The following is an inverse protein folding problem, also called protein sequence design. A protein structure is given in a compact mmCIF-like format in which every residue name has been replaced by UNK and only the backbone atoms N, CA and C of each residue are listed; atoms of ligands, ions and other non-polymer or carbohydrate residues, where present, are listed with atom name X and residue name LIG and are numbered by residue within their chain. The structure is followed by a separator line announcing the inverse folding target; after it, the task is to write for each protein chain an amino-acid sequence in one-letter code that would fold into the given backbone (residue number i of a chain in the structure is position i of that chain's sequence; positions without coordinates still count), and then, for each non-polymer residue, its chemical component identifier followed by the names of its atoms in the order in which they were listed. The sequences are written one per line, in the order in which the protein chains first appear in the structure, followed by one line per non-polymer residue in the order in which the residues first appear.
data_IF_153452295391
#
_entry.id   IF_153452295391
#
_cell.length_a   1.000
_cell.length_b   1.000
_cell.length_c   1.000
_cell.angle_alpha   90.00
_cell.angle_beta   90.00
_cell.angle_gamma   90.00
#
_symmetry.space_group_name_H-M   'P 1'
#
loop_
_entity.id
_entity.type
_entity.pdbx_description
1 polymer ?
#
# COMPACT_ATOMS: atom_id res chain seq x y z
N UNK A 1 42.53 -6.11 -29.26
CA UNK A 1 42.39 -4.55 -29.05
C UNK A 1 40.96 -4.15 -30.05
N UNK A 2 39.85 -4.68 -29.67
CA UNK A 2 39.37 -3.55 -28.71
C UNK A 2 37.80 -3.12 -28.51
N UNK A 3 37.29 -3.63 -29.61
CA UNK A 3 36.06 -2.70 -30.56
C UNK A 3 34.43 -3.25 -29.19
N UNK A 4 34.44 -2.48 -28.45
CA UNK A 4 33.67 -2.21 -27.53
C UNK A 4 32.55 -1.72 -28.69
N UNK A 5 32.24 -2.38 -29.89
CA UNK A 5 30.50 -2.30 -30.26
C UNK A 5 29.52 -1.93 -28.63
N UNK A 6 29.63 -0.23 -28.64
CA UNK A 6 28.25 -0.04 -27.88
C UNK A 6 26.82 -0.93 -28.37
N UNK A 7 26.40 -1.61 -27.51
CA UNK A 7 25.37 -2.21 -27.79
C UNK A 7 24.13 -1.81 -28.52
N UNK A 8 23.19 -2.30 -29.35
CA UNK A 8 22.25 -1.63 -30.33
C UNK A 8 21.55 -1.32 -28.76
N UNK A 9 20.57 -0.14 -29.54
CA UNK A 9 19.44 -0.46 -28.64
C UNK A 9 18.11 -1.02 -28.13
N UNK A 10 17.99 -1.94 -29.49
CA UNK A 10 17.35 -3.02 -29.48
C UNK A 10 17.43 -4.31 -28.43
N UNK A 11 19.21 -4.35 -28.26
CA UNK A 11 19.62 -5.33 -27.39
C UNK A 11 20.25 -5.34 -26.20
N UNK A 12 20.16 -3.57 -25.90
CA UNK A 12 19.81 -3.17 -24.92
C UNK A 12 18.60 -2.86 -24.01
N UNK A 13 17.65 -2.66 -24.73
CA UNK A 13 16.06 -2.91 -24.54
C UNK A 13 15.93 -3.84 -24.07
N UNK A 14 15.95 -5.30 -24.59
CA UNK A 14 15.70 -6.73 -24.53
C UNK A 14 16.92 -7.30 -23.44
N UNK A 15 17.65 -6.70 -22.88
CA UNK A 15 18.51 -6.64 -21.64
C UNK A 15 18.18 -6.42 -20.32
N UNK A 16 17.37 -5.16 -20.69
CA UNK A 16 16.92 -4.40 -19.37
C UNK A 16 15.41 -4.95 -19.28
N UNK A 17 14.84 -5.09 -20.37
CA UNK A 17 13.63 -6.50 -19.90
C UNK A 17 14.19 -7.60 -19.47
N UNK A 18 14.40 -8.22 -19.63
CA UNK A 18 15.02 -9.13 -19.14
C UNK A 18 15.26 -9.01 -17.85
N UNK A 19 16.58 -8.31 -16.41
CA UNK A 19 16.83 -7.50 -15.61
C UNK A 19 15.22 -6.96 -14.88
N UNK A 20 14.64 -6.47 -15.50
CA UNK A 20 13.41 -6.40 -15.06
C UNK A 20 12.55 -7.37 -14.24
N UNK A 21 12.23 -8.32 -15.31
CA UNK A 21 11.57 -9.09 -14.89
C UNK A 21 12.29 -10.17 -13.93
N UNK A 22 13.35 -10.36 -13.80
CA UNK A 22 14.07 -11.31 -12.84
C UNK A 22 14.17 -10.25 -11.48
N UNK A 23 13.96 -8.93 -11.25
CA UNK A 23 13.90 -8.03 -10.31
C UNK A 23 12.28 -8.47 -9.69
N UNK A 24 11.34 -8.35 -10.70
CA UNK A 24 9.99 -8.42 -10.41
C UNK A 24 9.69 -9.67 -9.58
N UNK A 25 10.40 -11.14 -10.51
CA UNK A 25 9.98 -12.64 -9.21
C UNK A 25 10.82 -12.35 -8.17
N UNK A 26 12.25 -11.90 -8.38
CA UNK A 26 12.70 -11.45 -6.55
C UNK A 26 11.99 -11.04 -5.73
N UNK A 27 11.07 -9.88 -5.97
CA UNK A 27 10.57 -8.94 -5.39
C UNK A 27 9.15 -9.51 -4.82
N UNK A 28 8.63 -10.70 -5.50
CA UNK A 28 7.64 -11.65 -5.80
C UNK A 28 8.15 -12.79 -4.23
N UNK A 29 9.11 -13.21 -4.64
CA UNK A 29 9.33 -14.33 -3.71
C UNK A 29 9.40 -13.57 -2.21
N UNK A 30 10.43 -12.66 -1.99
CA UNK A 30 10.38 -11.85 -0.78
C UNK A 30 9.25 -11.02 -0.53
N UNK A 31 8.05 -10.67 -1.00
CA UNK A 31 7.16 -10.68 -0.65
C UNK A 31 6.49 -11.82 0.39
N UNK A 32 6.04 -12.38 -0.71
CA UNK A 32 5.46 -13.93 -0.60
C UNK A 32 6.54 -15.08 0.72
N UNK A 33 7.94 -14.88 1.30
CA UNK A 33 8.58 -14.81 2.32
C UNK A 33 7.58 -13.91 3.32
N UNK A 34 8.10 -13.01 3.49
CA UNK A 34 7.37 -11.70 4.61
C UNK A 34 5.91 -11.92 4.98
N UNK A 35 5.12 -12.30 3.64
CA UNK A 35 3.91 -12.86 4.43
C UNK A 35 3.35 -14.15 4.92
N UNK A 36 4.25 -14.72 4.99
CA UNK A 36 4.10 -16.43 5.63
C UNK A 36 5.04 -15.99 7.00
N UNK A 37 6.66 -14.92 7.00
CA UNK A 37 6.79 -14.67 8.41
C UNK A 37 5.53 -13.68 9.41
N UNK A 38 4.87 -13.11 8.50
CA UNK A 38 3.52 -12.20 8.92
C UNK A 38 2.70 -13.08 9.62
N UNK A 39 2.53 -14.19 8.93
CA UNK A 39 1.36 -15.23 9.34
C UNK A 39 1.87 -15.91 10.46
N UNK A 40 2.92 -16.24 10.62
CA UNK A 40 4.27 -16.80 11.94
C UNK A 40 3.73 -16.10 12.63
N UNK A 41 4.38 -14.73 13.15
CA UNK A 41 4.32 -14.01 13.97
C UNK A 41 3.00 -13.17 14.46
N UNK A 42 2.06 -13.43 13.42
CA UNK A 42 0.58 -13.45 13.96
C UNK A 42 0.15 -15.05 14.97
N UNK A 43 0.46 -16.06 14.43
CA UNK A 43 0.33 -17.17 15.58
C UNK A 43 0.97 -16.84 16.43
N UNK A 44 1.93 -16.56 16.79
CA UNK A 44 2.97 -16.35 18.14
C UNK A 44 2.61 -15.21 18.96
N UNK A 45 2.02 -14.20 18.67
CA UNK A 45 0.81 -13.17 19.64
C UNK A 45 -0.12 -13.80 19.87
N UNK A 46 -1.10 -14.71 19.21
CA UNK A 46 -2.31 -15.27 19.95
C UNK A 46 -1.63 -16.38 21.02
N UNK A 47 -0.74 -17.24 20.27
CA UNK A 47 -0.26 -17.69 21.96
C UNK A 47 -0.12 -17.21 22.77
N UNK A 48 1.11 -16.33 22.66
CA UNK A 48 1.31 -15.69 23.96
C UNK A 48 0.32 -14.86 24.80
N UNK A 49 -0.62 -14.16 23.89
CA UNK A 49 -1.49 -13.52 24.40
C UNK A 49 -2.51 -14.86 25.53
N UNK A 50 -2.50 -15.88 24.89
CA UNK A 50 -3.32 -16.72 26.03
C UNK A 50 -2.91 -17.13 27.17
N UNK A 51 -0.86 -16.82 26.77
CA UNK A 51 -0.26 -17.19 28.38
C UNK A 51 0.02 -16.42 28.76
N UNK A 52 -0.62 -14.83 28.90
CA UNK A 52 -0.79 -13.38 29.27
C UNK A 52 0.40 -12.88 29.27
N UNK A 53 1.64 -13.27 28.46
CA UNK A 53 2.96 -12.60 28.00
C UNK A 53 2.93 -11.20 27.39
N UNK A 54 2.42 -10.07 28.16
CA UNK A 54 2.22 -9.05 27.22
C UNK A 54 3.42 -8.08 27.13
N UNK A 55 4.56 -8.56 27.94
CA UNK A 55 5.78 -8.06 26.88
C UNK A 55 6.43 -8.63 25.35
N UNK A 56 6.42 -9.79 25.77
CA UNK A 56 6.33 -10.42 24.32
C UNK A 56 5.18 -10.15 23.28
N UNK A 57 4.05 -10.40 23.69
CA UNK A 57 3.17 -9.69 22.80
C UNK A 57 3.07 -8.99 22.23
N UNK A 58 3.67 -7.18 23.13
CA UNK A 58 4.44 -5.79 22.49
C UNK A 58 5.40 -5.90 21.64
N UNK A 59 6.29 -6.92 22.23
CA UNK A 59 7.56 -6.77 21.11
C UNK A 59 7.11 -7.57 19.21
N UNK A 60 6.44 -8.62 19.75
CA UNK A 60 6.03 -9.45 18.58
C UNK A 60 4.58 -8.32 17.71
N UNK A 61 4.03 -7.91 18.24
CA UNK A 61 3.04 -6.67 17.86
C UNK A 61 3.67 -5.77 16.43
N UNK A 62 4.83 -4.84 17.34
CA UNK A 62 5.94 -4.23 16.85
C UNK A 62 6.40 -4.70 15.49
N UNK A 63 6.80 -6.07 15.69
CA UNK A 63 7.74 -7.14 14.44
C UNK A 63 6.35 -6.77 13.40
N UNK A 64 5.27 -7.36 13.67
CA UNK A 64 4.17 -7.60 12.86
C UNK A 64 3.67 -6.26 11.77
N UNK A 65 3.51 -5.10 12.51
CA UNK A 65 3.24 -3.76 11.94
C UNK A 65 4.61 -3.54 10.77
N UNK A 66 5.60 -3.80 11.40
CA UNK A 66 7.04 -3.47 10.41
C UNK A 66 7.20 -4.27 9.31
N UNK A 67 6.90 -5.84 9.75
CA UNK A 67 6.93 -6.50 8.58
C UNK A 67 5.51 -6.27 7.38
N UNK A 68 4.64 -5.96 8.15
CA UNK A 68 3.03 -5.63 7.54
C UNK A 68 3.27 -4.19 6.27
N UNK A 69 3.88 -3.13 6.60
CA UNK A 69 4.50 -2.16 5.97
C UNK A 69 5.90 -2.53 5.36
N UNK A 70 6.65 -3.43 5.43
CA UNK A 70 7.56 -3.61 4.32
C UNK A 70 6.57 -4.73 3.31
N UNK A 71 5.84 -5.53 3.29
CA UNK A 71 4.77 -6.09 2.36
C UNK A 71 4.71 -4.89 1.55
N UNK A 72 3.82 -3.75 2.36
CA UNK A 72 2.86 -2.47 1.05
C UNK A 72 4.36 -2.31 0.69
N UNK A 73 5.49 -1.68 1.26
CA UNK A 73 6.52 -1.13 0.80
C UNK A 73 6.74 -1.80 -0.91
N UNK A 74 7.00 -3.09 -0.21
CA UNK A 74 7.57 -4.07 -1.36
C UNK A 74 6.20 -4.69 -2.23
N UNK A 75 4.78 -4.19 -1.98
CA UNK A 75 4.36 -4.00 -3.47
C UNK A 75 4.09 -2.73 -4.21
N UNK A 76 4.46 -1.89 -3.39
CA UNK A 76 4.51 -0.49 -3.92
C UNK A 76 5.57 -0.44 -4.98
N UNK A 77 6.79 -1.09 -5.01
CA UNK A 77 8.16 -0.91 -5.68
C UNK A 77 7.76 -2.17 -6.68
N UNK A 78 6.86 -3.50 -6.39
CA UNK A 78 6.30 -4.29 -7.31
C UNK A 78 5.67 -3.46 -8.65
N UNK A 79 4.46 -2.68 -8.04
CA UNK A 79 4.48 -1.84 -9.12
C UNK A 79 4.73 -0.98 -10.03
N UNK A 80 5.37 -0.46 -9.35
CA UNK A 80 6.26 0.74 -9.93
C UNK A 80 7.31 0.29 -11.06
N UNK A 81 8.28 -1.14 -10.91
CA UNK A 81 8.80 -2.18 -12.06
C UNK A 81 7.74 -2.59 -12.60
N UNK A 82 6.29 -2.74 -12.89
CA UNK A 82 5.91 -3.03 -13.33
C UNK A 82 5.33 -2.10 -14.52
N UNK A 83 5.35 -1.10 -14.16
CA UNK A 83 5.21 0.28 -15.04
C UNK A 83 6.06 0.34 -15.51
N UNK A 84 7.31 0.38 -14.91
CA UNK A 84 8.56 0.77 -15.98
C UNK A 84 8.83 -0.55 -17.33
N UNK A 85 8.51 -1.80 -16.55
CA UNK A 85 7.62 -2.92 -17.84
C UNK A 85 7.47 -2.64 -18.72
N UNK A 86 6.12 -1.96 -18.59
CA UNK A 86 5.56 -1.48 -19.70
C UNK A 86 5.85 -0.13 -20.52
N UNK A 87 6.54 0.47 -19.86
CA UNK A 87 6.98 1.90 -20.60
C UNK A 87 8.21 1.59 -21.54
N UNK A 88 9.13 0.34 -20.70
CA UNK A 88 10.08 0.05 -22.06
C UNK A 88 9.55 -0.70 -23.18
N UNK A 89 8.22 -1.65 -22.76
CA UNK A 89 7.79 -2.29 -23.74
C UNK A 89 7.50 -1.18 -25.18
N UNK A 90 6.70 0.04 -24.91
CA UNK A 90 6.55 1.41 -25.03
C UNK A 90 7.63 1.89 -26.01
N UNK A 91 8.90 1.91 -25.56
CA UNK A 91 10.21 2.57 -26.25
C UNK A 91 10.33 1.50 -26.90
N UNK A 92 10.24 -0.04 -26.93
CA UNK A 92 10.45 -0.63 -28.16
C UNK A 92 9.47 -0.77 -29.14
N UNK A 93 8.35 -0.93 -29.08
CA UNK A 93 7.15 -0.90 -29.94
C UNK A 93 7.72 0.46 -30.68
N UNK A 94 8.27 1.88 -30.36
CA UNK A 94 8.43 2.80 -30.77
C UNK A 94 9.59 2.74 -31.87
N UNK A 95 10.51 1.96 -31.48
CA UNK A 95 12.18 2.06 -32.05
C UNK A 95 11.57 1.21 -33.10
N UNK A 96 10.94 0.01 -33.37
CA UNK A 96 10.37 -0.83 -33.97
C UNK A 96 9.77 0.02 -35.55
N UNK A 97 8.67 0.88 -34.78
CA UNK A 97 8.00 1.82 -35.27
C UNK A 97 8.95 2.72 -36.53
N UNK A 98 9.82 3.20 -35.69
CA UNK A 98 10.70 4.45 -36.33
C UNK A 98 11.53 3.55 -37.27
N UNK A 99 11.90 2.36 -37.04
CA UNK A 99 12.72 1.88 -38.25
C UNK A 99 12.01 1.08 -39.32
N UNK A 100 10.67 1.39 -38.98
CA UNK A 100 9.64 1.13 -40.36
C UNK A 100 9.59 2.27 -41.11
N UNK A 101 9.74 3.25 -40.51
CA UNK A 101 9.26 4.85 -40.88
C UNK A 101 10.15 5.06 -41.69
N UNK A 102 11.62 4.56 -41.18
CA UNK A 102 12.82 4.60 -42.23
C UNK A 102 12.95 4.06 -43.06
N UNK A 103 12.81 2.87 -43.18
CA UNK A 103 12.43 1.98 -44.13
C UNK A 103 11.05 2.50 -45.26
N UNK A 104 10.34 2.99 -44.92
CA UNK A 104 9.05 3.95 -45.52
C UNK A 104 9.88 5.22 -46.09
N UNK A 105 10.39 5.64 -45.80
CA UNK A 105 11.18 7.03 -45.88
C UNK A 105 12.08 6.45 -46.97
N UNK A 106 12.78 5.66 -46.85
CA UNK A 106 13.62 5.18 -47.79
C UNK A 106 13.63 4.75 -49.27
N UNK A 107 11.95 4.04 -49.03
CA UNK A 107 11.18 3.82 -50.32
C UNK A 107 10.75 5.47 -51.00
N UNK A 108 9.70 6.11 -50.04
CA UNK A 108 9.44 7.42 -50.63
C UNK A 108 10.64 8.04 -50.89
N UNK A 109 11.82 8.00 -50.41
CA UNK A 109 13.02 8.99 -51.11
C UNK A 109 13.48 8.56 -52.23
N UNK A 110 13.37 6.89 -52.72
CA UNK A 110 13.24 6.32 -53.97
C UNK A 110 12.47 6.66 -54.73
N UNK A 111 10.79 6.62 -54.92
CA UNK A 111 9.66 7.35 -55.27
C UNK A 111 9.79 8.70 -55.33
N UNK A 112 10.22 9.66 -54.51
CA UNK A 112 10.00 11.24 -54.25
C UNK A 112 10.68 11.39 -55.89
N UNK A 113 11.98 10.86 -55.84
CA UNK A 113 12.82 10.90 -57.20
C UNK A 113 11.87 10.89 -58.43
N UNK A 114 10.76 10.68 -58.56
CA UNK A 114 10.00 10.12 -59.75
C UNK A 114 8.28 10.31 -59.37
N UNK A 115 7.82 10.75 -58.30
CA UNK A 115 6.70 11.47 -58.22
C UNK A 115 6.79 12.64 -56.55
N UNK A 116 6.47 13.41 -57.24
CA UNK A 116 6.42 14.89 -55.72
C UNK A 116 5.06 14.73 -54.93
N UNK A 117 5.19 14.52 -54.23
CA UNK A 117 3.82 14.56 -53.07
C UNK A 117 4.43 14.71 -51.31
N UNK A 118 3.12 15.81 -51.08
CA UNK A 118 3.22 16.92 -49.96
C UNK A 118 2.84 16.79 -48.82
N UNK A 119 2.28 15.59 -48.33
CA UNK A 119 1.35 15.14 -46.81
C UNK A 119 1.91 14.71 -46.04
N UNK A 120 3.05 13.52 -46.19
CA UNK A 120 4.07 12.70 -45.28
C UNK A 120 5.02 13.22 -44.35
N UNK A 121 5.45 14.16 -44.67
CA UNK A 121 6.24 14.72 -43.70
C UNK A 121 5.79 15.54 -42.20
N UNK A 122 4.20 16.07 -42.53
CA UNK A 122 3.32 16.55 -41.51
C UNK A 122 3.39 15.33 -40.51
N UNK A 123 3.02 13.96 -40.60
CA UNK A 123 2.85 12.97 -39.46
C UNK A 123 3.71 12.36 -38.85
N UNK A 124 4.71 12.92 -39.87
CA UNK A 124 6.97 11.84 -38.95
C UNK A 124 6.65 13.31 -38.13
N UNK A 125 6.20 14.74 -37.69
CA UNK A 125 6.95 15.62 -37.20
C UNK A 125 5.65 15.44 -36.06
N UNK A 126 4.60 15.40 -36.23
CA UNK A 126 3.42 15.14 -35.15
C UNK A 126 3.87 13.94 -34.44
N UNK A 127 4.05 12.90 -34.98
CA UNK A 127 4.20 11.58 -34.18
C UNK A 127 5.78 11.72 -33.62
N UNK A 128 7.22 12.80 -33.80
CA UNK A 128 7.93 12.90 -33.12
C UNK A 128 7.57 13.61 -32.21
N UNK A 129 6.79 15.36 -31.89
CA UNK A 129 6.56 15.51 -30.93
C UNK A 129 5.65 15.07 -29.74
N UNK A 130 4.57 14.00 -29.97
CA UNK A 130 4.04 13.12 -29.33
C UNK A 130 4.88 12.35 -28.77
N UNK A 131 6.01 12.04 -28.69
CA UNK A 131 6.71 10.77 -28.16
C UNK A 131 7.97 11.48 -27.65
N UNK A 132 8.19 13.05 -27.82
CA UNK A 132 9.07 13.23 -26.99
C UNK A 132 8.69 13.57 -25.45
N UNK A 133 7.32 13.83 -25.40
CA UNK A 133 6.71 14.27 -24.01
C UNK A 133 6.55 13.30 -23.37
N UNK A 134 7.20 12.30 -22.98
CA UNK A 134 7.27 11.39 -22.20
C UNK A 134 7.93 11.56 -21.14
N UNK A 135 8.06 12.20 -19.82
CA UNK A 135 8.27 12.88 -18.67
C UNK A 135 8.03 11.80 -17.69
N UNK A 136 9.23 11.13 -17.67
CA UNK A 136 9.68 9.81 -17.61
C UNK A 136 10.00 9.61 -15.97
N UNK A 137 10.67 10.80 -15.35
CA UNK A 137 11.46 10.71 -13.82
C UNK A 137 11.08 11.50 -12.92
N UNK A 138 10.19 12.63 -13.23
CA UNK A 138 10.04 12.95 -12.02
C UNK A 138 8.78 12.61 -11.13
N UNK A 139 7.63 12.41 -11.39
CA UNK A 139 6.72 11.79 -10.90
C UNK A 139 6.86 10.41 -10.51
N UNK A 140 7.50 9.79 -10.69
CA UNK A 140 7.95 8.54 -10.48
C UNK A 140 9.01 8.44 -9.61
N UNK A 141 9.84 9.55 -8.94
CA UNK A 141 11.13 9.65 -8.37
C UNK A 141 10.59 10.31 -6.94
N UNK A 142 9.17 11.03 -7.00
CA UNK A 142 8.71 11.84 -6.01
C UNK A 142 7.44 10.63 -5.52
N UNK A 143 6.97 9.72 -5.59
CA UNK A 143 6.38 8.43 -5.46
C UNK A 143 7.64 7.47 -4.66
N UNK A 144 8.55 7.18 -5.10
CA UNK A 144 9.40 6.75 -4.20
C UNK A 144 10.08 7.43 -3.22
N UNK A 145 10.52 8.35 -3.40
CA UNK A 145 10.94 9.00 -2.01
C UNK A 145 10.07 9.40 -1.38
N UNK A 146 8.87 9.70 -1.14
CA UNK A 146 7.74 9.20 -0.51
C UNK A 146 7.55 7.99 0.22
N UNK A 147 7.63 6.77 -0.91
CA UNK A 147 7.76 5.56 -0.36
C UNK A 147 8.50 5.16 0.80
N UNK A 148 9.91 6.18 0.42
CA UNK A 148 11.07 6.17 1.48
C UNK A 148 10.90 6.79 2.70
N UNK A 149 10.09 7.59 3.02
CA UNK A 149 10.26 8.64 3.55
C UNK A 149 9.36 8.04 4.99
N UNK A 150 8.43 7.15 4.14
CA UNK A 150 7.13 6.96 5.72
C UNK A 150 7.84 6.48 6.54
N UNK A 151 9.19 6.48 6.50
CA UNK A 151 9.96 5.49 7.89
C UNK A 151 9.89 6.10 9.15
N UNK A 152 9.56 7.72 9.10
CA UNK A 152 10.48 8.75 10.25
C UNK A 152 8.74 9.06 11.42
N UNK A 153 7.76 8.52 10.97
CA UNK A 153 6.41 9.03 11.49
C UNK A 153 6.38 7.94 12.43
N UNK A 154 6.57 7.18 12.70
CA UNK A 154 6.02 5.88 13.85
C UNK A 154 6.50 5.50 14.77
N UNK A 155 7.07 6.60 15.20
CA UNK A 155 8.03 6.46 16.80
C UNK A 155 6.97 7.40 17.91
N UNK A 156 6.12 7.88 17.60
CA UNK A 156 5.13 8.73 18.67
C UNK A 156 3.77 7.97 18.83
N UNK A 157 3.62 6.88 18.07
CA UNK A 157 2.39 6.64 18.18
C UNK A 157 2.22 5.00 18.63
N UNK A 158 3.48 4.11 19.66
CA UNK A 158 3.95 2.76 19.31
C UNK A 158 2.74 1.88 20.20
N UNK A 159 2.29 2.52 20.98
CA UNK A 159 1.26 1.64 22.18
C UNK A 159 -0.21 1.90 21.45
N UNK A 160 -0.85 2.61 20.82
CA UNK A 160 -1.66 3.06 20.31
C UNK A 160 -2.20 1.72 18.80
N UNK A 161 -0.83 1.83 18.49
CA UNK A 161 -0.32 0.74 17.18
C UNK A 161 -0.56 -0.38 17.35
N UNK A 162 -0.39 -0.86 18.99
CA UNK A 162 0.07 -2.04 19.39
C UNK A 162 -1.32 -1.91 19.92
N UNK A 163 -2.24 -1.60 20.61
CA UNK A 163 -3.61 -1.77 21.28
C UNK A 163 -4.50 -2.10 19.35
N UNK A 164 -3.92 -1.08 18.57
CA UNK A 164 -5.04 -1.48 17.46
C UNK A 164 -4.87 -3.16 16.56
N UNK A 165 -3.64 -3.32 17.01
CA UNK A 165 -3.38 -4.95 16.46
C UNK A 165 -4.00 -5.64 17.23
N UNK A 166 -4.09 -5.58 18.60
CA UNK A 166 -4.57 -6.82 18.93
C UNK A 166 -5.61 -7.12 19.13
N UNK A 167 -6.71 -5.66 18.78
CA UNK A 167 -8.15 -5.53 18.69
C UNK A 167 -8.39 -5.73 17.22
N UNK A 168 -7.48 -5.65 16.33
CA UNK A 168 -7.84 -6.28 15.15
C UNK A 168 -7.64 -7.61 14.50
N UNK A 169 -6.68 -8.70 15.73
CA UNK A 169 -6.49 -9.81 15.85
C UNK A 169 -7.79 -10.61 16.67
N UNK A 170 -8.72 -9.86 17.48
CA UNK A 170 -9.92 -10.10 18.21
C UNK A 170 -9.12 -10.97 19.37
N UNK A 171 -8.15 -10.24 19.92
CA UNK A 171 -7.36 -10.84 21.36
C UNK A 171 -8.00 -10.01 22.17
N UNK A 172 -9.24 -10.27 23.12
CA UNK A 172 -9.46 -9.43 24.03
C UNK A 172 -8.57 -10.11 24.69
N UNK A 173 -7.20 -9.23 25.95
CA UNK A 173 -6.61 -9.68 26.92
C UNK A 173 -7.56 -10.20 28.04
N UNK A 174 -7.51 -11.49 28.36
CA UNK A 174 -8.53 -12.03 29.36
C UNK A 174 -7.97 -10.90 30.70
N UNK A 175 -8.42 -9.64 30.67
CA UNK A 175 -8.56 -8.67 31.69
C UNK A 175 -9.82 -9.53 32.82
N UNK A 176 -9.42 -10.41 33.63
CA UNK A 176 -10.08 -10.81 34.72
C UNK A 176 -10.37 -9.74 35.55
N UNK A 177 -10.73 -8.59 34.81
CA UNK A 177 -10.42 -7.31 35.71
C UNK A 177 -12.13 -6.55 35.21
N UNK A 178 -12.82 -7.43 34.37
CA UNK A 178 -14.41 -6.79 34.76
C UNK A 178 -15.11 -7.44 35.50
N UNK A 179 -14.46 -8.36 37.09
CA UNK A 179 -14.73 -8.00 38.17
C UNK A 179 -14.80 -6.44 39.04
N UNK A 180 -14.56 -5.75 38.45
CA UNK A 180 -15.18 -4.65 39.25
C UNK A 180 -15.77 -3.95 38.68
N UNK A 181 -17.59 -4.25 39.50
CA UNK A 181 -18.87 -3.34 38.96
C UNK A 181 -18.20 -1.80 38.69
N UNK A 182 -18.11 -2.03 37.28
CA UNK A 182 -18.53 -0.15 37.19
C UNK A 182 -19.56 0.43 37.82
N UNK A 183 -19.28 1.70 38.82
CA UNK A 183 -19.88 2.33 39.40
C UNK A 183 -20.72 3.41 38.94
N UNK A 184 -21.86 2.37 37.79
CA UNK A 184 -22.69 2.69 36.62
C UNK A 184 -23.85 1.65 37.61
N UNK A 185 -23.76 0.52 38.13
CA UNK A 185 -24.96 0.14 38.96
C UNK A 185 -24.99 0.73 40.49
N UNK A 186 -25.37 1.96 40.65
CA UNK A 186 -25.92 2.00 41.83
C UNK A 186 -27.19 2.18 40.87
N UNK A 187 -27.96 0.78 41.51
CA UNK A 187 -29.48 0.79 41.89
C UNK A 187 -30.18 1.65 41.99
N UNK A 188 -31.00 2.14 40.47
CA UNK A 188 -32.33 2.82 40.72
C UNK A 188 -33.17 1.80 41.23
N UNK A 189 -33.83 2.51 42.68
CA UNK A 189 -34.47 1.81 43.33
C UNK A 189 -36.08 2.38 42.89
N UNK A 190 -36.69 1.24 41.66
CA UNK A 190 -37.97 1.43 41.50
C UNK A 190 -38.35 1.76 43.06
N UNK A 191 -38.99 2.91 43.09
CA UNK A 191 -40.31 3.51 43.98
C UNK A 191 -40.95 3.18 42.78
N UNK A 192 -41.87 1.98 43.31
CA UNK A 192 -43.13 1.57 43.77
C UNK A 192 -43.79 2.76 44.55
N UNK A 193 -44.60 3.54 43.26
CA UNK A 193 -45.75 4.33 43.89
C UNK A 193 -47.08 3.35 44.54
N UNK A 194 -46.79 2.85 45.38
CA UNK A 194 -47.91 1.92 46.27
C UNK A 194 -47.95 2.59 47.49
N UNK A 195 -47.67 3.52 48.58
CA UNK A 195 -48.08 4.13 49.97
C UNK A 195 -49.39 4.64 49.54
N UNK A 196 -49.86 4.34 50.62
CA UNK A 196 -51.43 4.92 50.79
C UNK A 196 -51.74 6.50 51.10
N UNK A 197 -52.32 7.33 50.27
CA UNK A 197 -52.55 8.58 50.28
C UNK A 197 -53.11 8.58 51.57
N UNK A 198 -54.14 8.25 52.11
CA UNK A 198 -54.82 8.05 52.95
C UNK A 198 -54.39 8.20 54.66
N UNK A 199 -52.83 7.79 54.53
CA UNK A 199 -52.30 8.03 56.14
C UNK A 199 -51.88 9.44 56.42
N UNK A 200 -51.43 10.33 55.35
CA UNK A 200 -50.85 11.79 55.37
C UNK A 200 -52.82 12.15 55.34
N UNK A 201 -53.46 12.21 55.14
CA UNK A 201 -54.85 13.39 55.45
C UNK A 201 -55.01 12.80 56.69
N UNK A 202 -54.95 11.95 57.30
CA UNK A 202 -55.31 11.68 58.96
C UNK A 202 -54.34 12.39 59.70
N UNK A 203 -53.22 12.50 59.57
CA UNK A 203 -52.06 13.17 59.67
C UNK A 203 -51.93 15.25 59.97
N UNK A 204 -52.58 15.35 58.74
CA UNK A 204 -52.98 17.12 58.53
C UNK A 204 -54.51 17.13 59.56
N UNK A 205 -55.07 16.49 59.56
CA UNK A 205 -56.68 16.48 60.58
C UNK A 205 -56.43 16.38 61.57
N UNK A 206 -55.79 16.19 62.30
CA UNK A 206 -54.51 16.17 63.92
C UNK A 206 -53.93 17.33 63.93
N UNK A 207 -53.87 17.94 63.11
CA UNK A 207 -53.52 19.47 63.65
C UNK A 207 -54.43 20.38 63.29
N UNK A 208 -55.76 20.48 63.33
CA UNK A 208 -56.83 21.56 63.04
C UNK A 208 -58.09 21.17 63.75
N UNK A 209 -57.54 20.65 64.84
CA UNK A 209 -58.36 21.02 66.57
C UNK A 209 -57.25 21.66 67.33
#
# INVERSE_FOLDING_TARGET
MGGYFSKSLEESLREEKRNLNRSIRELEREIFKLENEKKQIEKNIKLYAKKNDITLVRTLAKDFVKVKQTVTKYSKIKSHLFSMKIKLQSVKSSEQLSKSLNDINKIITRVNKYIELKNINKSIYDFQKQNDEVSLKEDMLDDLFDTLNYDIDMAEEEDIIVSKVLDGLGIQMNSKLDEIPSVSELKTEQVETNTNVADFQERINNLKK
#
